data_IF_014322603634
#
_entry.id   IF_014322603634
#
_cell.length_a   1.000
_cell.length_b   1.000
_cell.length_c   1.000
_cell.angle_alpha   90.00
_cell.angle_beta   90.00
_cell.angle_gamma   90.00
#
_symmetry.space_group_name_H-M   'P 1'
#
loop_
_entity.id
_entity.type
_entity.pdbx_description
1 polymer ?
#
# COMPACT_ATOMS: atom_id res chain seq x y z
N UNK A 1 28.79 -49.46 32.62
CA UNK A 1 28.45 -49.57 34.12
C UNK A 1 30.13 -49.28 34.74
N UNK A 2 29.79 -48.35 35.44
CA UNK A 2 30.99 -47.40 36.17
C UNK A 2 29.99 -47.51 37.26
N UNK A 3 30.69 -48.21 38.60
CA UNK A 3 30.50 -48.73 39.53
C UNK A 3 31.24 -47.62 40.61
N UNK A 4 30.43 -46.60 41.13
CA UNK A 4 31.16 -45.78 42.11
C UNK A 4 31.00 -46.01 43.55
N UNK A 5 32.65 -46.43 43.47
CA UNK A 5 32.99 -46.84 44.92
C UNK A 5 32.55 -46.28 45.99
N UNK A 6 31.40 -45.67 46.69
CA UNK A 6 31.24 -45.50 47.61
C UNK A 6 31.96 -45.17 49.35
N UNK A 7 33.08 -46.40 49.43
CA UNK A 7 33.72 -46.56 50.55
C UNK A 7 34.56 -45.61 50.71
N UNK A 8 34.56 -44.61 50.35
CA UNK A 8 35.84 -43.40 50.82
C UNK A 8 34.84 -42.13 51.32
N UNK A 9 33.43 -42.09 51.21
CA UNK A 9 32.78 -41.29 51.91
C UNK A 9 33.28 -41.52 53.70
N UNK A 10 33.96 -41.03 53.90
CA UNK A 10 34.45 -40.31 55.54
C UNK A 10 33.43 -39.67 56.17
N UNK A 11 33.35 -39.93 57.41
CA UNK A 11 32.32 -39.53 58.10
C UNK A 11 32.65 -38.19 57.76
N UNK A 12 31.56 -37.21 57.26
CA UNK A 12 31.30 -36.26 56.73
C UNK A 12 31.30 -35.02 58.07
N UNK A 13 32.34 -34.63 58.89
CA UNK A 13 32.11 -33.44 60.13
C UNK A 13 30.61 -33.02 60.29
N UNK A 14 29.71 -33.76 61.57
CA UNK A 14 28.24 -33.19 61.60
C UNK A 14 28.56 -31.34 61.88
N UNK A 15 29.34 -31.38 62.15
CA UNK A 15 30.20 -29.79 62.46
C UNK A 15 30.37 -29.23 60.91
N UNK A 16 30.91 -29.62 60.04
CA UNK A 16 31.14 -28.99 58.51
C UNK A 16 29.62 -28.88 58.02
N UNK A 17 28.78 -30.45 58.19
CA UNK A 17 27.23 -30.27 57.61
C UNK A 17 26.67 -28.90 58.58
N UNK A 18 26.76 -28.92 59.28
CA UNK A 18 26.27 -27.71 60.38
C UNK A 18 26.56 -26.65 59.96
N UNK A 19 27.67 -26.32 59.86
CA UNK A 19 28.29 -24.91 59.31
C UNK A 19 27.78 -24.73 57.66
N UNK A 20 27.84 -25.66 56.79
CA UNK A 20 27.62 -25.49 55.17
C UNK A 20 25.72 -25.16 55.80
N UNK A 21 25.23 -25.49 55.99
CA UNK A 21 23.66 -25.52 56.21
C UNK A 21 23.39 -23.90 56.56
N UNK A 22 24.33 -23.27 57.76
CA UNK A 22 24.18 -22.26 58.26
C UNK A 22 24.70 -20.82 57.29
N UNK A 23 25.62 -21.35 56.23
CA UNK A 23 25.89 -20.73 54.94
C UNK A 23 24.55 -20.56 54.32
N UNK A 24 24.11 -21.81 53.91
CA UNK A 24 23.23 -21.30 53.26
C UNK A 24 21.88 -21.01 53.02
N UNK A 25 21.44 -20.63 54.60
CA UNK A 25 20.28 -20.16 55.56
C UNK A 25 20.78 -18.52 55.44
N UNK A 26 22.14 -18.64 55.66
CA UNK A 26 22.53 -16.73 55.86
C UNK A 26 22.40 -15.76 53.86
N UNK A 27 22.68 -16.85 53.61
CA UNK A 27 22.88 -16.81 52.03
C UNK A 27 21.45 -16.84 51.12
N UNK A 28 20.70 -17.41 51.96
CA UNK A 28 18.89 -17.66 51.69
C UNK A 28 17.73 -16.29 51.99
N UNK A 29 18.85 -15.98 53.54
CA UNK A 29 18.28 -14.38 54.18
C UNK A 29 18.34 -13.25 53.39
N UNK A 30 19.95 -13.61 53.26
CA UNK A 30 20.86 -12.20 52.76
C UNK A 30 19.59 -11.97 51.04
N UNK A 31 19.68 -12.96 50.37
CA UNK A 31 18.92 -12.92 48.96
C UNK A 31 17.22 -12.41 49.12
N UNK A 32 16.49 -13.14 49.76
CA UNK A 32 15.55 -12.63 50.03
C UNK A 32 15.19 -11.22 50.77
N UNK A 33 16.13 -10.75 51.49
CA UNK A 33 16.53 -9.26 51.75
C UNK A 33 16.76 -8.65 50.60
N UNK A 34 18.07 -8.88 49.88
CA UNK A 34 17.77 -8.05 48.58
C UNK A 34 16.80 -8.13 47.38
N UNK A 35 16.39 -9.26 47.11
CA UNK A 35 14.60 -9.22 46.31
C UNK A 35 14.04 -8.48 47.31
N UNK A 36 13.76 -8.55 48.32
CA UNK A 36 12.78 -7.56 49.04
C UNK A 36 12.46 -6.43 49.11
N UNK A 37 14.00 -5.66 49.23
CA UNK A 37 14.08 -4.50 49.02
C UNK A 37 14.18 -3.87 47.44
N UNK A 38 14.66 -4.51 46.41
CA UNK A 38 14.51 -4.59 44.97
C UNK A 38 13.41 -4.46 44.91
N UNK A 39 12.19 -5.22 45.27
CA UNK A 39 11.01 -5.02 45.14
C UNK A 39 10.32 -4.35 45.61
N UNK A 40 10.32 -3.42 46.94
CA UNK A 40 10.11 -2.62 47.30
C UNK A 40 10.45 -1.43 46.42
N UNK A 41 11.55 -1.11 46.43
CA UNK A 41 12.36 0.22 45.61
C UNK A 41 11.54 -0.44 43.64
N UNK A 42 11.22 -0.98 43.55
CA UNK A 42 10.46 -1.31 42.28
C UNK A 42 9.31 -1.05 41.86
N UNK A 43 8.68 -1.16 43.51
CA UNK A 43 6.98 -0.85 43.47
C UNK A 43 6.77 0.42 43.80
N UNK A 44 7.82 1.28 44.50
CA UNK A 44 7.98 2.84 44.81
C UNK A 44 8.72 3.62 43.63
N UNK A 45 9.20 2.57 42.64
CA UNK A 45 9.73 3.48 41.52
C UNK A 45 8.82 2.52 39.98
N UNK A 46 7.61 2.38 40.34
CA UNK A 46 6.72 1.70 38.93
C UNK A 46 6.27 3.00 38.82
N UNK A 47 7.05 3.40 37.63
CA UNK A 47 6.62 4.40 36.79
C UNK A 47 5.65 4.25 36.11
N UNK A 48 4.16 4.13 36.95
CA UNK A 48 2.96 4.36 35.62
C UNK A 48 3.44 5.73 34.92
N UNK A 49 3.16 5.48 33.57
CA UNK A 49 3.65 6.65 32.97
C UNK A 49 2.14 6.78 32.86
N UNK A 50 1.55 7.75 33.94
CA UNK A 50 0.46 9.06 33.48
C UNK A 50 1.39 9.91 32.87
N UNK A 51 0.82 10.69 31.40
CA UNK A 51 1.82 11.27 30.85
C UNK A 51 0.60 12.94 31.41
N UNK A 52 0.85 13.31 32.73
CA UNK A 52 1.20 14.44 33.55
C UNK A 52 2.01 15.11 32.56
N UNK A 53 1.56 15.69 31.62
CA UNK A 53 2.49 16.82 31.00
C UNK A 53 3.27 16.19 29.89
N UNK A 54 3.28 16.65 28.64
CA UNK A 54 4.02 16.59 27.66
C UNK A 54 4.67 18.17 28.31
N UNK A 55 5.77 18.45 28.88
CA UNK A 55 6.22 19.76 28.95
C UNK A 55 7.35 19.99 27.57
N UNK A 56 7.56 21.06 27.34
CA UNK A 56 8.33 21.37 26.38
C UNK A 56 9.58 20.84 26.21
N UNK A 57 9.78 19.27 25.60
CA UNK A 57 11.16 18.49 25.42
C UNK A 57 11.73 18.95 24.14
N UNK A 58 11.85 20.32 23.85
CA UNK A 58 12.68 21.02 22.84
C UNK A 58 13.36 21.75 23.73
N UNK A 59 14.78 21.19 23.97
CA UNK A 59 15.98 22.13 24.19
C UNK A 59 16.60 23.25 23.58
N UNK A 60 16.14 23.16 22.31
CA UNK A 60 16.08 24.76 21.43
C UNK A 60 14.92 24.96 20.57
N UNK A 61 14.08 26.16 20.84
CA UNK A 61 13.82 26.47 19.28
C UNK A 61 12.16 26.51 19.03
N UNK A 62 11.08 26.33 20.04
CA UNK A 62 10.28 27.64 19.19
C UNK A 62 9.70 27.87 20.86
N UNK A 63 9.42 29.19 21.42
CA UNK A 63 8.65 29.82 22.69
C UNK A 63 7.27 30.36 22.21
N UNK A 64 6.87 30.45 21.07
CA UNK A 64 5.58 30.86 20.52
C UNK A 64 4.50 29.75 20.69
N UNK A 65 4.79 28.77 21.41
CA UNK A 65 3.59 27.08 20.99
C UNK A 65 3.33 27.20 22.59
N UNK A 66 1.98 27.44 23.43
CA UNK A 66 1.58 26.98 24.41
C UNK A 66 1.06 25.85 24.10
N UNK A 67 1.74 24.46 25.15
CA UNK A 67 0.97 23.74 24.93
C UNK A 67 0.08 23.32 26.33
N UNK A 68 -0.24 24.30 27.28
CA UNK A 68 -1.05 24.41 28.14
C UNK A 68 -2.82 24.08 27.48
N UNK A 69 -2.52 24.90 26.75
CA UNK A 69 -4.21 25.33 25.25
C UNK A 69 -4.61 23.74 25.07
N UNK A 70 -3.67 23.10 24.80
CA UNK A 70 -3.83 21.37 24.27
C UNK A 70 -4.47 21.09 25.59
N UNK A 71 -3.50 20.46 26.36
CA UNK A 71 -4.27 20.33 28.13
C UNK A 71 -5.76 20.52 28.35
N UNK A 72 -5.67 21.54 28.29
CA UNK A 72 -6.87 22.41 28.82
C UNK A 72 -8.20 21.85 28.02
N UNK A 73 -8.21 21.80 26.58
CA UNK A 73 -8.83 21.14 25.83
C UNK A 73 -9.16 19.87 25.83
N UNK A 74 -7.91 18.63 25.51
CA UNK A 74 -8.59 17.83 26.47
C UNK A 74 -8.66 17.42 27.62
N UNK A 75 -8.35 18.16 29.19
CA UNK A 75 -9.11 17.71 29.74
C UNK A 75 -10.59 18.37 29.76
N UNK A 76 -11.16 19.51 29.53
CA UNK A 76 -12.29 19.97 29.34
C UNK A 76 -13.20 18.47 28.45
N UNK A 77 -12.21 18.26 27.25
CA UNK A 77 -13.14 17.40 26.61
C UNK A 77 -13.54 15.98 27.66
N UNK A 78 -12.11 15.40 28.40
CA UNK A 78 -12.63 14.27 29.16
C UNK A 78 -13.44 14.46 30.60
N UNK A 79 -13.73 15.26 30.83
CA UNK A 79 -14.67 16.20 32.13
C UNK A 79 -16.05 16.20 31.70
N UNK A 80 -16.08 17.63 30.31
CA UNK A 80 -17.54 17.74 29.93
C UNK A 80 -18.05 17.06 29.01
N UNK A 81 -17.56 15.98 27.97
CA UNK A 81 -18.17 15.23 26.74
C UNK A 81 -19.02 13.82 27.15
N UNK A 82 -20.26 13.98 27.08
CA UNK A 82 -21.10 12.83 27.83
C UNK A 82 -20.99 11.86 27.73
N UNK A 83 -20.30 11.21 26.62
CA UNK A 83 -19.71 9.87 26.46
C UNK A 83 -18.20 9.65 26.35
N UNK A 84 -17.59 9.99 27.27
CA UNK A 84 -16.14 10.44 27.12
C UNK A 84 -15.59 9.04 27.68
N UNK A 85 -16.14 7.98 28.32
CA UNK A 85 -15.77 6.77 28.81
C UNK A 85 -15.54 5.96 27.15
N UNK A 86 -16.43 6.35 26.58
CA UNK A 86 -16.44 5.10 25.18
C UNK A 86 -15.15 5.66 24.26
N UNK A 87 -14.39 6.86 24.38
CA UNK A 87 -13.51 7.32 23.47
C UNK A 87 -11.73 7.12 23.93
N UNK A 88 -11.29 5.82 23.45
CA UNK A 88 -10.28 5.33 24.44
C UNK A 88 -8.92 6.75 24.01
N UNK A 89 -8.28 7.24 25.41
CA UNK A 89 -7.01 8.11 25.17
C UNK A 89 -6.14 7.63 23.38
N UNK A 90 -6.19 6.50 22.70
CA UNK A 90 -5.51 6.20 21.65
C UNK A 90 -6.03 7.13 20.33
N UNK A 91 -7.07 7.24 20.30
CA UNK A 91 -8.26 7.71 19.68
C UNK A 91 -7.82 9.14 19.94
N UNK A 92 -7.70 9.66 20.83
CA UNK A 92 -7.70 11.53 21.07
C UNK A 92 -6.58 11.93 20.89
N UNK A 93 -5.22 11.02 20.72
CA UNK A 93 -3.94 11.19 20.35
C UNK A 93 -4.02 11.21 18.70
N UNK A 94 -4.55 10.01 18.30
CA UNK A 94 -4.57 10.34 16.63
C UNK A 94 -5.46 11.31 16.29
N UNK A 95 -6.51 11.57 16.47
CA UNK A 95 -7.11 12.64 16.09
C UNK A 95 -6.26 13.83 16.22
N UNK A 96 -5.47 14.30 17.32
CA UNK A 96 -4.45 15.53 17.32
C UNK A 96 -3.72 15.15 16.57
N UNK A 97 -2.89 14.20 16.25
CA UNK A 97 -1.90 14.08 15.44
C UNK A 97 -2.81 14.24 13.86
N UNK A 98 -3.50 13.71 13.42
CA UNK A 98 -4.44 13.76 11.94
C UNK A 98 -4.68 15.15 11.79
N UNK A 99 -5.05 15.45 12.66
CA UNK A 99 -5.54 17.59 12.83
C UNK A 99 -3.94 18.01 12.82
N UNK A 100 -3.06 17.96 13.23
CA UNK A 100 -1.76 18.31 12.43
C UNK A 100 -0.92 18.25 11.64
N UNK A 101 -1.54 16.58 10.80
CA UNK A 101 -1.21 17.03 9.42
C UNK A 101 -2.13 17.68 8.20
N UNK A 102 -3.23 17.75 9.00
CA UNK A 102 -4.38 18.27 7.99
C UNK A 102 -4.01 20.16 8.10
N UNK A 103 -3.86 20.05 8.82
CA UNK A 103 -3.14 22.16 9.17
C UNK A 103 -2.31 22.34 7.77
N UNK A 104 -1.77 21.60 7.58
CA UNK A 104 -0.47 21.53 5.98
C UNK A 104 -1.73 22.19 5.04
N UNK A 105 -2.55 21.66 5.07
CA UNK A 105 -3.91 22.10 3.83
C UNK A 105 -3.29 21.27 2.37
N UNK A 106 -2.21 20.36 2.73
CA UNK A 106 -1.70 19.62 1.40
C UNK A 106 -2.24 18.32 1.30
N UNK A 107 -3.27 17.68 0.41
CA UNK A 107 -4.06 16.66 0.87
C UNK A 107 -3.03 15.23 0.49
N UNK A 108 -1.56 15.76 0.01
CA UNK A 108 -0.89 14.82 0.38
C UNK A 108 -0.25 14.36 1.25
N UNK A 109 -0.26 15.28 2.21
CA UNK A 109 0.13 15.14 3.95
C UNK A 109 -0.79 14.65 4.63
N UNK A 110 -0.31 13.48 5.09
CA UNK A 110 -1.34 12.93 5.78
C UNK A 110 -1.16 12.16 6.80
N UNK A 111 -1.48 11.99 8.56
CA UNK A 111 -0.98 11.12 9.43
C UNK A 111 -1.93 9.96 9.20
N UNK A 112 -1.34 8.49 8.68
CA UNK A 112 -2.54 7.41 8.95
C UNK A 112 -2.62 6.16 10.33
N UNK A 113 -3.04 6.48 11.04
CA UNK A 113 -3.43 5.51 12.46
C UNK A 113 -3.35 4.04 11.86
N UNK A 114 -2.84 3.08 12.96
CA UNK A 114 -2.96 1.60 12.62
C UNK A 114 -3.36 0.81 11.43
N UNK A 115 -4.88 1.20 11.61
CA UNK A 115 -5.90 0.25 10.34
C UNK A 115 -5.85 0.97 9.12
N UNK A 116 -5.73 2.11 8.71
CA UNK A 116 -5.51 2.85 7.71
C UNK A 116 -4.27 2.88 7.21
N UNK A 117 -3.11 2.58 8.26
CA UNK A 117 -1.81 2.66 7.39
C UNK A 117 -1.42 0.75 6.96
N UNK A 118 -2.30 0.15 7.51
CA UNK A 118 -2.56 -1.80 7.33
C UNK A 118 -3.43 -1.25 6.00
N UNK A 119 -4.37 -0.97 5.57
CA UNK A 119 -5.17 -0.60 4.88
C UNK A 119 -4.26 -0.07 3.49
N UNK A 120 -3.36 1.11 3.36
CA UNK A 120 -2.67 1.85 2.75
C UNK A 120 -1.62 0.92 2.34
N UNK A 121 -0.85 0.14 3.09
CA UNK A 121 -0.23 -0.97 2.88
C UNK A 121 -0.54 -2.04 1.86
N UNK A 122 -1.29 -2.67 2.42
CA UNK A 122 -2.11 -3.55 2.04
C UNK A 122 -2.50 -3.40 0.08
N UNK A 123 -3.36 -2.19 -0.08
CA UNK A 123 -3.39 -1.71 -1.53
C UNK A 123 -2.26 -1.26 -2.24
N UNK A 124 -1.13 -0.73 -1.63
CA UNK A 124 -0.13 -0.30 -2.22
C UNK A 124 0.79 -1.45 -2.95
N UNK A 125 0.68 -2.88 -2.16
CA UNK A 125 1.49 -4.15 -2.12
C UNK A 125 0.65 -4.70 -3.37
N UNK A 126 -0.61 -4.31 -3.75
CA UNK A 126 -1.45 -5.10 -4.98
C UNK A 126 -1.95 -6.18 -4.14
N UNK A 127 -1.77 -6.52 -3.56
CA UNK A 127 -2.56 -7.78 -2.76
C UNK A 127 -2.96 -7.40 -1.21
N UNK A 128 -4.23 -8.08 -1.11
CA UNK A 128 -5.30 -8.05 0.42
C UNK A 128 -5.25 -9.56 0.61
N UNK A 129 -5.49 -9.58 2.29
CA UNK A 129 -6.16 -10.61 3.08
C UNK A 129 -7.30 -10.84 3.10
N UNK A 130 -7.75 -11.81 2.59
CA UNK A 130 -9.98 -11.75 2.07
C UNK A 130 -10.24 -13.01 1.58
N UNK A 131 -11.40 -13.26 0.92
CA UNK A 131 -11.98 -14.13 0.31
C UNK A 131 -12.43 -13.89 -1.41
N UNK A 132 -12.11 -12.48 -2.05
CA UNK A 132 -12.25 -12.22 -3.03
C UNK A 132 -13.25 -12.43 -3.97
N UNK A 133 -14.42 -11.22 -3.04
CA UNK A 133 -15.34 -11.18 -4.05
C UNK A 133 -15.64 -8.99 -4.04
N UNK A 134 -16.51 -8.93 -4.91
CA UNK A 134 -16.97 -7.52 -4.96
C UNK A 134 -18.12 -7.41 -4.53
N UNK A 135 -18.86 -6.28 -3.90
CA UNK A 135 -19.74 -6.31 -2.77
C UNK A 135 -20.49 -4.69 -3.31
N UNK A 136 -21.57 -4.75 -3.28
CA UNK A 136 -22.27 -3.28 -3.63
C UNK A 136 -23.71 -3.55 -2.52
N UNK A 137 -24.40 -1.97 -2.56
CA UNK A 137 -25.55 -1.98 -1.79
C UNK A 137 -26.52 -2.09 -2.69
N UNK A 138 -27.95 -2.96 -2.67
CA UNK A 138 -29.06 -2.95 -3.58
C UNK A 138 -30.01 -3.74 -3.02
N UNK A 139 -30.81 -2.73 -3.01
CA UNK A 139 -32.55 -2.37 -2.32
C UNK A 139 -32.18 -2.32 -1.30
N UNK A 140 -31.00 -1.80 -0.55
CA UNK A 140 -30.69 -1.12 0.96
C UNK A 140 -30.36 -2.70 1.37
N UNK A 141 -29.76 -3.64 1.12
CA UNK A 141 -29.45 -4.90 1.28
C UNK A 141 -28.00 -5.39 0.60
N UNK A 142 -26.87 -5.75 1.50
CA UNK A 142 -25.52 -5.52 1.01
C UNK A 142 -25.56 -7.21 -0.01
N UNK A 143 -25.09 -6.68 -0.71
CA UNK A 143 -25.05 -7.84 -2.30
C UNK A 143 -23.69 -8.36 -2.68
N UNK A 144 -23.51 -9.20 -3.55
CA UNK A 144 -22.40 -9.96 -4.19
C UNK A 144 -22.36 -9.66 -5.65
N UNK A 145 -21.98 -8.48 -5.84
CA UNK A 145 -21.75 -8.20 -7.20
C UNK A 145 -21.02 -9.21 -8.20
N UNK A 146 -19.75 -9.71 -7.99
CA UNK A 146 -19.04 -10.82 -8.72
C UNK A 146 -18.35 -11.49 -7.38
N UNK A 147 -18.10 -12.97 -7.23
CA UNK A 147 -16.69 -13.13 -7.08
C UNK A 147 -15.75 -13.21 -8.00
N UNK A 148 -14.65 -12.83 -7.60
CA UNK A 148 -13.44 -12.81 -8.52
C UNK A 148 -12.87 -14.05 -8.50
N UNK A 149 -12.40 -14.25 -10.26
CA UNK A 149 -12.02 -15.42 -10.59
C UNK A 149 -10.71 -16.06 -10.24
N UNK A 150 -10.56 -17.30 -9.86
CA UNK A 150 -9.74 -18.61 -9.17
C UNK A 150 -9.64 -18.08 -7.40
N UNK A 151 -10.45 -17.27 -6.86
CA UNK A 151 -10.42 -16.88 -5.63
C UNK A 151 -11.05 -17.81 -4.16
N UNK A 152 -11.35 -17.60 -2.93
CA UNK A 152 -11.85 -18.98 -2.09
C UNK A 152 -13.50 -18.61 -2.84
N UNK A 153 -13.61 -17.70 -2.57
CA UNK A 153 -14.99 -17.07 -3.02
C UNK A 153 -15.83 -17.90 -4.14
N UNK A 154 -15.15 -17.58 -5.26
CA UNK A 154 -15.85 -18.58 -6.36
C UNK A 154 -15.45 -19.89 -6.27
N UNK A 155 -14.26 -20.27 -5.32
CA UNK A 155 -14.27 -21.82 -5.38
C UNK A 155 -15.21 -22.07 -3.69
N UNK A 156 -16.02 -21.68 -3.33
CA UNK A 156 -16.67 -21.64 -1.73
C UNK A 156 -18.41 -21.84 -2.96
N UNK A 157 -18.05 -21.18 -4.06
CA UNK A 157 -19.76 -21.66 -5.07
C UNK A 157 -20.68 -20.31 -4.51
N UNK A 158 -19.93 -19.22 -4.53
CA UNK A 158 -20.76 -17.63 -3.94
C UNK A 158 -20.95 -17.14 -5.17
N UNK A 159 -22.02 -16.35 -5.52
CA UNK A 159 -22.48 -15.83 -7.16
C UNK A 159 -22.82 -14.59 -6.85
N UNK A 160 -22.71 -14.18 -8.32
CA UNK A 160 -23.36 -12.56 -8.61
C UNK A 160 -25.01 -12.48 -7.86
N UNK A 161 -25.33 -11.46 -7.00
CA UNK A 161 -26.48 -11.49 -6.41
C UNK A 161 -26.49 -12.09 -5.15
N UNK A 162 -25.74 -12.83 -4.43
CA UNK A 162 -26.16 -13.18 -3.51
C UNK A 162 -26.16 -12.27 -2.56
N UNK A 163 -27.48 -12.23 -1.48
CA UNK A 163 -27.29 -11.27 -0.20
C UNK A 163 -26.49 -11.68 1.25
N UNK A 164 -25.72 -11.01 1.47
CA UNK A 164 -24.88 -11.48 2.93
C UNK A 164 -26.02 -10.57 3.53
N UNK A 165 -26.58 -11.28 4.85
CA UNK A 165 -27.32 -11.58 5.84
C UNK A 165 -26.57 -11.20 7.18
N UNK A 166 -25.49 -12.02 7.53
CA UNK A 166 -24.78 -11.82 8.19
C UNK A 166 -23.10 -12.16 8.14
N UNK A 167 -22.29 -11.44 8.64
CA UNK A 167 -20.90 -11.31 8.42
C UNK A 167 -20.16 -11.92 9.88
N UNK A 168 -19.94 -13.63 9.68
CA UNK A 168 -19.61 -13.76 11.27
C UNK A 168 -21.09 -13.79 12.34
N UNK A 169 -20.71 -13.38 13.13
CA UNK A 169 -21.99 -12.98 14.09
C UNK A 169 -23.05 -11.81 13.82
N UNK A 170 -21.90 -10.64 12.84
CA UNK A 170 -22.42 -9.18 12.84
C UNK A 170 -23.67 -9.24 11.59
N UNK A 171 -24.75 -8.88 12.11
CA UNK A 171 -25.42 -8.49 11.09
C UNK A 171 -25.45 -7.44 9.73
N UNK A 172 -25.45 -7.72 8.76
CA UNK A 172 -25.45 -6.83 7.39
C UNK A 172 -26.21 -5.93 7.50
N UNK A 173 -27.42 -5.56 7.97
CA UNK A 173 -28.76 -4.64 8.09
C UNK A 173 -27.81 -3.64 8.15
N UNK A 174 -28.30 -2.49 7.38
CA UNK A 174 -27.59 -1.40 7.99
C UNK A 174 -26.09 -0.98 7.63
N UNK A 175 -25.44 -1.93 7.67
CA UNK A 175 -24.31 -1.76 7.19
C UNK A 175 -23.73 -1.06 5.76
N UNK A 176 -22.30 -0.24 6.44
CA UNK A 176 -21.86 0.57 5.05
C UNK A 176 -21.25 -0.61 4.49
N UNK A 177 -20.39 -0.78 2.93
CA UNK A 177 -19.56 -1.26 2.06
C UNK A 177 -18.37 -1.35 2.74
N UNK A 178 -17.66 -0.47 3.15
CA UNK A 178 -16.47 -0.19 3.86
C UNK A 178 -16.23 -0.88 5.39
N UNK A 179 -17.35 -1.00 6.36
CA UNK A 179 -17.36 -1.82 7.52
C UNK A 179 -17.82 -3.26 7.35
N UNK A 180 -18.44 -3.62 6.11
CA UNK A 180 -18.23 -4.80 5.51
C UNK A 180 -17.10 -5.58 5.11
N UNK A 181 -16.69 -5.10 4.59
CA UNK A 181 -15.03 -4.78 3.99
C UNK A 181 -14.43 -5.26 4.66
N UNK A 182 -13.98 -4.29 5.70
CA UNK A 182 -13.15 -4.82 7.04
C UNK A 182 -13.57 -5.84 8.05
N UNK A 183 -14.86 -6.47 7.98
CA UNK A 183 -15.27 -7.74 8.52
C UNK A 183 -14.51 -8.97 8.11
N UNK A 184 -15.01 -8.59 6.14
CA UNK A 184 -15.08 -9.58 5.20
C UNK A 184 -13.23 -9.91 5.22
N UNK A 185 -12.36 -8.90 5.39
CA UNK A 185 -10.47 -8.76 5.22
C UNK A 185 -10.53 -9.48 6.33
N UNK A 186 -8.97 -9.95 6.13
CA UNK A 186 -8.19 -11.01 7.48
C UNK A 186 -7.63 -11.59 7.17
N UNK A 187 -6.32 -11.63 7.85
CA UNK A 187 -5.53 -12.45 7.44
C UNK A 187 -5.25 -13.87 7.06
N UNK A 188 -4.51 -13.84 6.01
CA UNK A 188 -4.36 -15.54 4.93
C UNK A 188 -4.85 -16.77 6.14
N UNK A 189 -5.27 -17.84 5.96
CA UNK A 189 -5.73 -18.76 6.88
C UNK A 189 -6.89 -18.65 8.02
N UNK A 190 -7.47 -17.46 8.24
CA UNK A 190 -8.08 -17.42 8.98
C UNK A 190 -9.69 -17.65 8.32
N UNK A 191 -10.17 -17.56 9.14
CA UNK A 191 -12.02 -17.77 8.21
C UNK A 191 -12.71 -16.83 8.78
N UNK A 192 -13.93 -16.68 7.53
CA UNK A 192 -15.25 -15.93 7.81
C UNK A 192 -16.04 -16.49 7.26
N UNK A 193 -17.01 -16.38 8.07
CA UNK A 193 -18.12 -17.23 7.45
C UNK A 193 -19.57 -16.33 7.29
N UNK A 194 -19.96 -15.83 6.16
CA UNK A 194 -21.39 -15.60 5.91
C UNK A 194 -22.54 -16.14 5.91
N UNK A 195 -23.42 -15.67 5.95
CA UNK A 195 -24.70 -16.22 6.00
C UNK A 195 -25.63 -15.65 4.80
N UNK A 196 -25.61 -16.52 3.75
CA UNK A 196 -25.96 -15.98 2.14
C UNK A 196 -27.70 -16.50 1.99
N UNK A 197 -28.35 -15.13 1.62
CA UNK A 197 -29.43 -15.37 0.84
C UNK A 197 -29.24 -15.26 -0.83
N UNK A 198 -29.64 -16.62 -1.49
CA UNK A 198 -29.90 -16.66 -2.87
C UNK A 198 -31.24 -16.81 -3.41
N UNK A 199 -31.28 -16.06 -4.36
CA UNK A 199 -32.67 -15.83 -5.57
C UNK A 199 -33.05 -17.53 -5.46
N UNK A 200 -34.33 -18.09 -5.44
CA UNK A 200 -34.63 -19.24 -4.98
C UNK A 200 -34.63 -20.21 -4.12
N UNK A 201 -33.47 -19.74 -2.77
CA UNK A 201 -33.87 -20.63 -1.81
C UNK A 201 -35.02 -20.21 -1.25
N UNK A 202 -35.27 -20.99 -0.05
CA UNK A 202 -36.35 -21.48 0.72
C UNK A 202 -35.97 -20.40 2.41
N UNK A 203 -34.45 -21.08 2.52
CA UNK A 203 -33.82 -20.64 3.70
C UNK A 203 -31.99 -19.76 3.54
N UNK A 204 -31.53 -19.01 4.43
CA UNK A 204 -30.20 -18.35 3.97
C UNK A 204 -29.83 -19.74 4.67
N UNK A 205 -28.18 -19.67 3.72
CA UNK A 205 -27.37 -20.74 4.08
C UNK A 205 -25.88 -20.15 4.65
N UNK A 206 -25.09 -21.24 5.33
CA UNK A 206 -23.67 -20.41 6.10
C UNK A 206 -22.33 -21.37 4.93
N UNK A 207 -21.73 -20.05 4.73
CA UNK A 207 -20.49 -20.55 3.82
C UNK A 207 -19.12 -19.45 4.87
N UNK A 208 -18.51 -20.85 5.17
CA UNK A 208 -17.33 -20.92 5.81
C UNK A 208 -15.99 -20.49 5.32
N UNK A 209 -15.25 -19.54 4.73
CA UNK A 209 -14.65 -19.21 3.92
C UNK A 209 -13.21 -18.96 4.17
N UNK A 210 -11.97 -19.63 3.59
CA UNK A 210 -10.82 -19.52 4.10
C UNK A 210 -9.89 -18.37 3.86
N UNK A 211 -9.23 -17.28 4.32
CA UNK A 211 -9.42 -16.07 3.48
C UNK A 211 -7.72 -16.91 3.18
N UNK A 212 -7.56 -15.83 1.89
CA UNK A 212 -6.00 -16.55 1.10
C UNK A 212 -5.64 -14.70 0.76
N UNK A 213 -4.50 -14.51 0.13
CA UNK A 213 -3.90 -13.46 -0.52
C UNK A 213 -4.45 -13.18 -2.24
N UNK A 214 -5.47 -11.74 -2.21
CA UNK A 214 -6.30 -11.65 -3.31
C UNK A 214 -5.52 -11.03 -4.30
N UNK A 215 -4.62 -11.19 -5.25
CA UNK A 215 -3.97 -10.58 -5.80
C UNK A 215 -4.66 -9.00 -7.00
N UNK A 216 -4.41 -8.00 -6.83
CA UNK A 216 -4.86 -6.99 -7.49
C UNK A 216 -4.43 -6.69 -8.98
N UNK A 217 -5.11 -6.82 -10.30
CA UNK A 217 -4.59 -7.20 -11.65
C UNK A 217 -3.72 -5.29 -11.67
N UNK A 218 -2.83 -5.80 -11.99
CA UNK A 218 -1.37 -5.16 -12.60
C UNK A 218 -1.25 -4.46 -13.83
N UNK A 219 -1.23 -5.45 -14.73
CA UNK A 219 -1.11 -5.34 -16.16
C UNK A 219 -2.14 -6.13 -16.80
N UNK A 220 -2.40 -6.24 -18.15
CA UNK A 220 -2.89 -6.94 -19.37
C UNK A 220 -2.01 -6.72 -20.90
N UNK A 221 -1.92 -7.69 -21.23
CA UNK A 221 -0.79 -7.85 -22.43
C UNK A 221 -1.58 -8.17 -23.28
N UNK A 222 -1.29 -7.91 -24.68
CA UNK A 222 -1.69 -8.52 -25.75
C UNK A 222 -1.58 -7.94 -27.09
N UNK A 223 -1.01 -9.03 -28.42
CA UNK A 223 -0.82 -8.86 -29.29
C UNK A 223 -1.95 -8.23 -30.35
N UNK A 224 -1.73 -6.92 -31.14
CA UNK A 224 -2.63 -5.78 -32.11
C UNK A 224 -1.95 -6.23 -33.69
N UNK A 225 -2.67 -6.30 -34.02
CA UNK A 225 -2.30 -5.81 -35.98
C UNK A 225 -2.02 -4.70 -35.77
N UNK A 226 -1.56 -4.64 -37.41
CA UNK A 226 -1.34 -2.74 -37.63
C UNK A 226 -2.76 -1.84 -37.47
N UNK A 227 -4.28 -2.89 -37.40
CA UNK A 227 -5.09 -1.22 -37.57
C UNK A 227 -5.94 -1.57 -35.69
N UNK A 228 -4.84 -2.29 -35.32
CA UNK A 228 -5.50 -1.80 -33.58
C UNK A 228 -6.41 -3.07 -33.19
N UNK A 229 -6.24 -4.06 -33.81
CA UNK A 229 -7.56 -5.19 -33.94
C UNK A 229 -6.39 -6.30 -33.04
N UNK A 230 -7.14 -6.78 -32.01
CA UNK A 230 -6.62 -8.03 -31.02
C UNK A 230 -6.29 -9.09 -32.28
N UNK A 231 -5.09 -9.62 -32.03
CA UNK A 231 -4.31 -10.57 -33.26
C UNK A 231 -3.40 -11.67 -32.65
N UNK A 232 -3.51 -12.99 -32.39
CA UNK A 232 -2.35 -13.44 -32.15
C UNK A 232 -1.21 -13.55 -32.83
N UNK A 233 -0.90 -13.18 -33.96
CA UNK A 233 -0.03 -12.84 -34.98
C UNK A 233 0.09 -11.78 -34.94
N UNK A 234 -0.60 -10.74 -34.31
CA UNK A 234 0.26 -9.42 -34.30
C UNK A 234 1.13 -8.75 -34.08
N UNK A 235 1.50 -8.09 -34.87
CA UNK A 235 2.76 -7.33 -34.56
C UNK A 235 2.78 -6.02 -33.94
N UNK A 236 2.17 -5.68 -32.96
CA UNK A 236 2.36 -4.74 -31.75
C UNK A 236 1.53 -5.16 -30.65
N UNK A 237 2.66 -5.38 -29.32
CA UNK A 237 2.09 -5.38 -28.07
C UNK A 237 1.87 -4.38 -27.91
N UNK A 238 0.56 -4.62 -27.26
CA UNK A 238 0.16 -3.57 -26.15
C UNK A 238 0.34 -3.94 -24.89
N UNK A 239 0.89 -3.16 -23.92
CA UNK A 239 0.70 -3.68 -22.62
C UNK A 239 -0.17 -2.22 -21.92
N UNK A 240 -1.18 -2.87 -21.25
CA UNK A 240 -1.93 -1.67 -20.42
C UNK A 240 -1.49 -2.23 -18.92
N UNK A 241 -0.66 -0.96 -18.26
CA UNK A 241 -0.10 -0.83 -16.96
C UNK A 241 -1.56 -0.51 -15.76
N UNK A 242 -2.18 -0.86 -15.23
CA UNK A 242 -3.10 -0.29 -14.60
C UNK A 242 -2.68 -0.02 -12.97
N UNK A 243 -1.59 -0.12 -12.35
CA UNK A 243 -0.97 0.41 -11.50
C UNK A 243 0.56 -0.12 -11.26
N UNK A 244 1.25 0.92 -10.42
CA UNK A 244 2.74 0.59 -9.87
C UNK A 244 2.63 -0.10 -8.28
N UNK A 245 2.20 -1.31 -8.77
CA UNK A 245 2.24 -2.39 -7.21
C UNK A 245 3.54 -2.93 -7.32
N UNK A 246 4.18 -3.24 -6.05
CA UNK A 246 5.57 -3.66 -5.79
C UNK A 246 5.34 -5.35 -6.87
N UNK A 247 5.02 -5.82 -7.10
CA UNK A 247 4.70 -6.69 -8.47
C UNK A 247 4.99 -6.20 -9.49
N UNK A 248 5.00 -4.95 -10.01
CA UNK A 248 4.38 -4.50 -11.07
C UNK A 248 5.50 -4.74 -12.38
N UNK A 249 7.00 -4.50 -11.74
CA UNK A 249 7.72 -4.82 -12.33
C UNK A 249 8.61 -6.13 -12.88
N UNK A 250 8.08 -7.04 -12.30
CA UNK A 250 8.27 -8.81 -12.29
C UNK A 250 7.31 -9.03 -13.66
N UNK A 251 6.25 -8.78 -13.32
CA UNK A 251 4.84 -9.23 -14.16
C UNK A 251 5.06 -7.98 -15.66
N UNK A 252 5.84 -7.16 -15.67
CA UNK A 252 6.12 -6.12 -16.38
C UNK A 252 6.98 -7.35 -17.47
N UNK A 253 8.29 -7.81 -16.78
CA UNK A 253 9.39 -8.31 -17.09
C UNK A 253 8.98 -9.91 -18.03
N UNK A 254 8.17 -10.48 -17.53
CA UNK A 254 6.99 -11.65 -17.62
C UNK A 254 6.48 -11.52 -19.02
N UNK A 255 5.43 -10.19 -18.94
CA UNK A 255 4.76 -9.64 -20.34
C UNK A 255 6.08 -9.88 -21.39
N UNK A 256 7.15 -8.84 -21.31
CA UNK A 256 8.13 -8.42 -22.19
C UNK A 256 8.90 -9.70 -22.95
N UNK A 257 9.32 -11.27 -21.60
CA UNK A 257 9.68 -11.74 -22.17
C UNK A 257 8.76 -12.84 -22.89
N UNK A 258 7.79 -13.12 -22.56
CA UNK A 258 6.83 -13.70 -23.27
C UNK A 258 6.32 -13.15 -24.59
N UNK A 259 6.68 -12.11 -24.79
CA UNK A 259 6.27 -11.46 -25.94
C UNK A 259 7.12 -11.24 -26.99
N UNK A 260 8.69 -11.56 -26.57
CA UNK A 260 9.68 -11.68 -27.54
C UNK A 260 10.18 -12.95 -28.21
N UNK A 261 9.26 -14.09 -27.89
CA UNK A 261 9.33 -15.06 -28.98
C UNK A 261 8.40 -14.61 -30.45
N UNK A 262 7.20 -13.63 -30.49
CA UNK A 262 6.49 -13.56 -31.60
C UNK A 262 7.46 -12.03 -31.77
N UNK A 263 8.34 -11.75 -31.35
CA UNK A 263 9.40 -9.98 -32.28
C UNK A 263 8.65 -8.96 -32.35
N UNK A 264 7.93 -8.44 -31.39
CA UNK A 264 7.40 -6.94 -31.81
C UNK A 264 8.07 -6.34 -32.45
N UNK A 265 7.11 -5.51 -33.54
CA UNK A 265 7.72 -4.37 -34.15
C UNK A 265 7.32 -2.82 -33.60
N UNK A 266 6.55 -2.61 -33.23
CA UNK A 266 6.23 -1.97 -32.25
C UNK A 266 5.30 -2.10 -30.89
N UNK A 267 5.50 -1.27 -30.04
CA UNK A 267 5.26 -1.22 -28.93
C UNK A 267 3.64 -0.05 -28.15
N UNK A 268 3.15 -0.19 -27.91
CA UNK A 268 2.18 0.52 -27.27
C UNK A 268 1.65 0.75 -25.50
N UNK A 269 2.34 1.16 -24.78
CA UNK A 269 2.22 1.65 -23.42
C UNK A 269 1.09 2.14 -22.91
N UNK A 270 -0.12 1.47 -22.59
CA UNK A 270 -0.80 2.10 -21.75
C UNK A 270 -1.03 2.15 -20.52
N UNK A 271 -1.17 3.85 -20.09
CA UNK A 271 -1.12 4.62 -18.75
C UNK A 271 -2.55 5.50 -18.53
N UNK A 272 -3.65 5.02 -19.66
CA UNK A 272 -4.83 5.21 -19.09
C UNK A 272 -5.28 5.09 -18.31
N UNK A 273 -5.81 5.80 -17.35
CA UNK A 273 -6.55 5.16 -15.52
C UNK A 273 -5.46 4.71 -14.60
N UNK A 274 -4.16 4.89 -15.07
CA UNK A 274 -3.14 4.61 -14.13
C UNK A 274 -2.72 5.54 -12.91
N UNK A 275 -3.32 5.26 -11.74
CA UNK A 275 -3.45 6.84 -10.07
C UNK A 275 -1.49 6.70 -9.87
N UNK A 276 -1.08 5.66 -10.63
CA UNK A 276 0.97 5.55 -10.44
C UNK A 276 0.77 4.34 -9.19
N UNK A 277 1.32 4.75 -8.18
CA UNK A 277 1.92 3.40 -7.37
C UNK A 277 3.56 3.46 -6.84
N UNK A 278 4.29 2.31 -6.76
CA UNK A 278 6.07 2.85 -6.30
C UNK A 278 6.66 3.51 -6.92
N UNK A 279 7.86 4.28 -6.48
CA UNK A 279 8.54 5.32 -7.51
C UNK A 279 9.59 4.50 -8.14
N UNK A 280 9.85 3.39 -7.14
CA UNK A 280 10.93 2.54 -7.49
C UNK A 280 10.38 1.53 -9.03
N UNK A 281 9.35 0.71 -8.73
CA UNK A 281 8.45 0.29 -9.57
C UNK A 281 8.50 1.14 -11.39
N UNK A 282 8.44 2.49 -11.37
CA UNK A 282 8.61 2.88 -12.19
C UNK A 282 9.40 3.22 -13.03
N UNK A 283 10.93 3.12 -11.90
CA UNK A 283 12.35 3.59 -12.29
C UNK A 283 12.67 2.18 -12.93
N UNK A 284 12.25 1.44 -12.25
CA UNK A 284 12.67 -0.50 -12.96
C UNK A 284 11.81 -0.35 -13.99
N UNK A 285 10.64 -0.49 -14.27
CA UNK A 285 10.07 -0.41 -15.43
C UNK A 285 10.34 0.45 -16.62
N UNK A 286 10.78 1.45 -16.60
CA UNK A 286 11.71 2.70 -17.59
C UNK A 286 12.70 1.83 -17.88
N UNK A 287 13.73 1.06 -16.92
CA UNK A 287 14.58 0.10 -17.54
C UNK A 287 14.74 -0.57 -18.46
N UNK A 288 13.37 -1.12 -19.03
CA UNK A 288 13.32 -1.97 -20.38
C UNK A 288 13.39 -1.08 -21.41
N UNK A 289 13.63 0.14 -21.33
CA UNK A 289 13.30 1.03 -22.45
C UNK A 289 14.19 2.06 -22.52
N UNK A 290 14.86 2.26 -21.21
CA UNK A 290 16.14 3.20 -21.16
C UNK A 290 17.33 2.85 -20.80
N UNK A 291 18.91 2.96 -21.19
CA UNK A 291 19.60 2.53 -20.82
C UNK A 291 20.19 2.80 -19.52
N UNK A 292 21.14 2.19 -18.91
CA UNK A 292 21.25 2.21 -17.52
C UNK A 292 22.34 3.98 -17.28
N UNK A 293 21.93 4.10 -16.16
CA UNK A 293 22.32 5.47 -15.54
C UNK A 293 21.40 6.59 -16.59
N UNK A 294 20.62 6.38 -17.32
CA UNK A 294 19.86 7.59 -17.82
C UNK A 294 18.93 7.58 -16.46
N UNK A 295 18.43 9.28 -16.57
CA UNK A 295 17.32 10.06 -15.47
C UNK A 295 16.71 9.63 -15.83
N UNK A 296 15.48 9.13 -14.95
CA UNK A 296 13.91 8.82 -15.03
C UNK A 296 13.16 9.88 -14.23
N UNK A 297 13.97 10.35 -13.39
CA UNK A 297 13.14 11.57 -12.39
C UNK A 297 13.98 12.13 -11.62
N UNK A 298 13.83 13.44 -12.01
CA UNK A 298 14.86 14.12 -10.72
C UNK A 298 13.76 14.49 -8.95
N UNK A 299 13.98 15.30 -8.19
CA UNK A 299 13.53 15.46 -7.19
C UNK A 299 14.14 16.57 -6.86
N UNK A 300 13.16 17.67 -6.22
CA UNK A 300 13.37 19.33 -6.29
C UNK A 300 12.83 19.60 -4.82
N UNK A 301 13.52 19.68 -3.38
CA UNK A 301 13.75 19.45 -2.47
C UNK A 301 13.55 21.12 -2.25
N UNK A 302 12.73 21.51 -0.94
CA UNK A 302 12.43 22.74 -0.55
C UNK A 302 13.82 23.42 -0.20
N UNK A 303 15.27 23.28 0.46
CA UNK A 303 16.64 23.29 0.49
C UNK A 303 17.11 24.05 -1.03
N UNK A 304 16.13 23.54 -2.42
CA UNK A 304 17.03 23.74 -3.59
C UNK A 304 17.79 22.37 -4.18
N UNK A 305 17.97 21.88 -3.22
CA UNK A 305 19.04 20.30 -3.25
C UNK A 305 18.27 19.63 -4.04
N UNK A 306 18.93 18.91 -5.23
CA UNK A 306 18.13 18.31 -6.15
C UNK A 306 19.18 16.82 -6.22
N UNK A 307 18.04 15.66 -6.24
CA UNK A 307 18.32 13.89 -6.93
C UNK A 307 17.41 14.09 -7.84
N UNK A 308 19.04 13.13 -8.49
CA UNK A 308 17.75 12.32 -9.47
C UNK A 308 17.83 10.82 -9.82
N UNK A 309 16.93 10.31 -9.14
CA UNK A 309 16.87 8.99 -10.06
C UNK A 309 17.20 8.36 -11.38
N UNK A 310 18.38 7.29 -11.41
CA UNK A 310 18.39 6.63 -12.62
C UNK A 310 17.73 5.28 -12.29
N UNK A 311 18.04 4.97 -13.96
CA UNK A 311 18.20 3.26 -14.16
C UNK A 311 18.93 2.66 -13.53
N UNK A 312 19.27 1.54 -12.74
CA UNK A 312 20.75 0.50 -12.06
C UNK A 312 20.53 -0.41 -12.83
N UNK A 313 19.51 -1.29 -12.33
CA UNK A 313 19.57 -2.81 -12.62
C UNK A 313 19.43 -3.46 -13.96
N UNK A 314 18.72 -2.60 -14.65
CA UNK A 314 18.00 -2.91 -16.16
C UNK A 314 18.53 -3.22 -17.09
N UNK A 315 17.66 -4.54 -17.61
CA UNK A 315 17.91 -4.91 -18.99
C UNK A 315 17.36 -3.94 -19.95
N UNK A 316 17.78 -3.34 -21.05
CA UNK A 316 17.06 -2.24 -22.15
C UNK A 316 16.37 -3.23 -23.24
N UNK A 317 15.77 -4.34 -22.74
CA UNK A 317 14.79 -5.30 -23.31
C UNK A 317 14.08 -4.96 -24.94
N UNK A 318 13.65 -4.00 -24.25
CA UNK A 318 12.73 -3.11 -25.62
C UNK A 318 12.96 -1.97 -26.28
N UNK A 319 14.13 -0.94 -25.51
CA UNK A 319 15.23 0.24 -25.94
C UNK A 319 14.61 0.30 -27.50
N UNK A 320 15.15 -0.91 -28.42
CA UNK A 320 15.19 -0.25 -29.45
C UNK A 320 13.96 -0.79 -30.48
N UNK A 321 12.85 -1.41 -29.79
CA UNK A 321 11.11 -1.19 -30.32
C UNK A 321 11.02 0.07 -30.54
N UNK A 322 10.01 0.65 -31.74
CA UNK A 322 9.77 2.01 -31.55
C UNK A 322 8.60 1.79 -30.67
N UNK A 323 7.83 3.26 -29.85
CA UNK A 323 6.97 2.79 -28.54
C UNK A 323 6.31 4.19 -28.76
N UNK A 324 4.84 3.68 -28.38
CA UNK A 324 4.17 5.20 -28.42
C UNK A 324 3.63 5.00 -26.64
N UNK A 325 2.93 6.13 -25.75
CA UNK A 325 2.54 5.67 -24.89
C UNK A 325 1.30 6.45 -24.75
N UNK A 326 -0.38 5.98 -24.38
CA UNK A 326 -1.34 6.52 -24.29
C UNK A 326 -1.25 7.07 -22.56
N UNK A 327 -1.96 8.65 -22.73
CA UNK A 327 -2.06 8.96 -21.15
C UNK A 327 -3.47 9.34 -21.37
N UNK A 328 -4.15 9.53 -20.27
CA UNK A 328 -5.06 10.43 -20.06
C UNK A 328 -5.41 11.20 -18.37
N UNK A 329 -6.41 11.64 -18.18
CA UNK A 329 -6.80 12.71 -16.95
C UNK A 329 -6.55 11.45 -15.83
N UNK A 330 -6.61 10.54 -15.70
CA UNK A 330 -6.29 9.49 -14.82
C UNK A 330 -5.06 9.12 -14.74
N UNK A 331 -3.91 9.42 -15.64
CA UNK A 331 -2.42 8.67 -15.35
C UNK A 331 -1.92 9.95 -14.45
N UNK A 332 -1.50 9.47 -13.31
CA UNK A 332 -1.12 10.13 -12.12
C UNK A 332 0.29 9.82 -11.97
N UNK A 333 1.26 10.24 -10.82
CA UNK A 333 2.04 10.14 -9.92
C UNK A 333 3.36 8.95 -10.91
N UNK A 334 3.48 8.36 -10.27
CA UNK A 334 4.87 6.59 -11.51
C UNK A 334 4.14 6.83 -12.88
N UNK A 335 2.95 6.95 -13.23
CA UNK A 335 2.52 6.93 -14.92
C UNK A 335 3.62 7.52 -15.69
N UNK A 336 2.94 9.22 -15.01
CA UNK A 336 3.68 10.62 -15.49
C UNK A 336 5.08 10.63 -15.32
N UNK A 337 5.83 10.10 -14.09
CA UNK A 337 7.10 9.80 -14.39
C UNK A 337 7.70 8.89 -15.36
N UNK A 338 7.16 7.93 -15.65
CA UNK A 338 7.68 6.48 -16.62
C UNK A 338 7.70 7.85 -18.12
N UNK A 339 5.95 7.82 -18.30
CA UNK A 339 5.57 8.93 -19.45
C UNK A 339 6.47 9.72 -20.06
N UNK A 340 7.16 10.56 -18.89
CA UNK A 340 7.99 11.69 -18.65
C UNK A 340 9.15 11.19 -19.11
N UNK A 341 9.81 10.49 -18.21
CA UNK A 341 11.25 9.67 -18.65
C UNK A 341 11.22 9.23 -19.83
N UNK A 342 10.18 8.46 -20.63
CA UNK A 342 10.31 8.02 -22.07
C UNK A 342 10.66 8.97 -23.03
N UNK A 343 9.28 9.96 -22.76
CA UNK A 343 9.20 11.01 -23.64
C UNK A 343 10.69 11.76 -23.68
N UNK A 344 11.30 12.07 -22.55
CA UNK A 344 12.19 13.33 -22.47
C UNK A 344 13.80 12.18 -22.71
N UNK A 345 14.12 10.95 -22.51
CA UNK A 345 14.97 10.51 -22.89
C UNK A 345 15.19 9.72 -24.18
N UNK A 346 14.14 9.38 -24.92
CA UNK A 346 13.71 8.52 -26.23
C UNK A 346 12.90 9.62 -27.11
N UNK A 347 12.40 10.84 -26.70
CA UNK A 347 11.45 11.73 -27.78
C UNK A 347 10.19 10.37 -27.69
N UNK A 348 9.96 9.32 -27.29
CA UNK A 348 8.53 8.65 -27.18
C UNK A 348 7.38 9.77 -26.80
N UNK A 349 6.52 9.41 -27.88
CA UNK A 349 5.19 10.16 -28.24
C UNK A 349 3.99 9.88 -27.40
N UNK A 350 3.53 10.99 -26.35
CA UNK A 350 2.34 10.70 -25.72
C UNK A 350 0.86 11.42 -26.42
N UNK A 351 -0.03 10.18 -26.34
CA UNK A 351 -1.06 10.24 -27.26
C UNK A 351 -2.20 10.18 -26.31
N UNK A 352 -3.39 11.21 -26.50
CA UNK A 352 -4.54 10.97 -25.84
C UNK A 352 -4.75 12.19 -24.93
N UNK A 353 -5.27 12.26 -23.64
CA UNK A 353 -5.56 13.48 -22.88
C UNK A 353 -4.39 13.90 -21.65
N UNK A 354 -4.50 15.47 -21.57
CA UNK A 354 -3.49 15.31 -20.03
C UNK A 354 -3.61 14.67 -19.24
N UNK A 355 -2.50 14.67 -18.60
CA UNK A 355 -2.12 13.75 -17.36
C UNK A 355 -2.86 14.61 -16.02
N UNK A 356 -2.94 13.70 -14.73
CA UNK A 356 -3.44 14.26 -13.84
C UNK A 356 -2.52 15.53 -13.66
N UNK A 357 -1.27 15.42 -13.19
CA UNK A 357 -0.35 16.64 -12.71
C UNK A 357 -0.22 16.12 -11.25
N UNK A 358 0.14 14.80 -10.41
CA UNK A 358 0.63 14.59 -9.53
C UNK A 358 2.14 14.67 -9.36
N UNK A 359 2.64 15.91 -8.84
CA UNK A 359 4.24 15.81 -9.50
C UNK A 359 4.74 16.60 -7.81
N UNK A 360 4.05 15.96 -6.45
CA UNK A 360 4.97 15.91 -5.79
C UNK A 360 5.51 14.44 -4.92
N UNK A 361 6.42 14.76 -4.12
CA UNK A 361 6.96 13.64 -3.79
C UNK A 361 6.86 13.50 -2.45
N UNK A 362 6.66 12.01 -1.67
CA UNK A 362 5.87 11.78 -0.53
C UNK A 362 6.81 10.46 0.12
N UNK A 363 7.25 11.16 1.34
CA UNK A 363 7.75 10.05 2.04
C UNK A 363 6.85 9.39 2.75
N UNK A 364 7.22 7.90 2.98
CA UNK A 364 6.23 6.97 3.66
C UNK A 364 6.97 6.75 4.98
N UNK A 365 6.42 7.45 6.18
CA UNK A 365 7.62 6.87 7.11
C UNK A 365 6.39 5.55 8.02
N UNK A 366 7.08 4.76 8.35
CA UNK A 366 6.61 4.38 9.93
C UNK A 366 6.70 4.39 10.94
N UNK A 367 5.92 4.74 11.94
CA UNK A 367 6.12 5.34 13.24
C UNK A 367 5.84 3.73 14.23
N UNK A 368 6.03 4.42 15.45
CA UNK A 368 5.97 3.33 16.73
C UNK A 368 4.39 3.20 16.80
N UNK A 369 3.80 1.82 17.26
CA UNK A 369 2.36 1.60 17.18
C UNK A 369 1.86 0.85 15.68
N UNK A 370 2.37 1.04 14.31
CA UNK A 370 2.31 0.19 13.08
C UNK A 370 1.23 1.79 12.34
N UNK A 371 1.23 2.64 12.73
CA UNK A 371 1.26 3.92 11.91
C UNK A 371 1.88 4.67 10.66
N UNK A 372 1.69 5.46 9.71
CA UNK A 372 2.19 5.59 8.80
C UNK A 372 2.18 7.48 8.77
N UNK A 373 3.74 8.04 8.42
CA UNK A 373 3.08 9.25 8.00
C UNK A 373 3.72 9.02 6.67
N UNK A 374 2.97 10.43 5.73
CA UNK A 374 3.11 10.36 4.56
C UNK A 374 3.27 11.77 4.07
N UNK A 375 4.43 12.32 3.86
CA UNK A 375 4.95 13.67 3.86
C UNK A 375 5.64 14.07 2.47
N UNK A 376 4.49 14.72 1.66
CA UNK A 376 5.24 15.91 0.75
C UNK A 376 6.92 16.76 0.87
N UNK A 377 7.86 16.29 0.67
CA UNK A 377 9.14 16.44 0.74
C UNK A 377 9.82 17.35 -0.01
N UNK A 378 9.29 17.02 -1.68
CA UNK A 378 10.09 17.78 -2.88
C UNK A 378 8.74 17.62 -3.84
N UNK A 379 9.36 18.30 -5.65
CA UNK A 379 8.41 18.33 -6.49
C UNK A 379 9.41 17.55 -7.81
N UNK A 380 8.73 16.65 -7.86
CA UNK A 380 8.97 15.92 -9.18
C UNK A 380 9.46 16.48 -10.39
N UNK A 381 10.56 16.50 -11.13
CA UNK A 381 10.99 16.73 -12.61
C UNK A 381 11.33 15.54 -13.88
N UNK A 382 10.17 16.05 -14.59
CA UNK A 382 10.81 15.13 -15.74
C UNK A 382 12.52 15.28 -16.00
N UNK A 383 13.23 14.66 -16.50
CA UNK A 383 14.65 14.71 -17.01
C UNK A 383 15.34 15.77 -17.58
N UNK A 384 14.16 16.37 -18.29
CA UNK A 384 14.38 17.60 -19.18
C UNK A 384 14.24 18.82 -18.12
N UNK A 385 13.79 18.83 -16.74
CA UNK A 385 13.65 19.84 -15.61
C UNK A 385 12.29 20.11 -15.91
N UNK A 386 11.47 19.54 -16.96
CA UNK A 386 10.15 19.98 -16.61
C UNK A 386 9.05 19.83 -15.03
N UNK A 387 8.46 20.58 -14.52
CA UNK A 387 7.70 20.61 -12.97
C UNK A 387 6.32 19.79 -13.55
N UNK A 388 6.29 18.26 -12.96
CA UNK A 388 4.51 17.48 -13.20
C UNK A 388 4.16 18.15 -12.43
N UNK A 389 4.57 18.93 -11.62
CA UNK A 389 3.03 19.74 -10.22
C UNK A 389 2.23 20.32 -10.98
N UNK A 390 0.82 20.09 -10.71
CA UNK A 390 -0.09 20.86 -10.93
C UNK A 390 -0.38 21.27 -12.60
N UNK A 391 0.89 20.78 -13.60
CA UNK A 391 0.89 21.04 -14.88
C UNK A 391 0.73 19.67 -15.59
N UNK A 392 0.70 18.54 -14.82
CA UNK A 392 0.73 17.03 -15.43
C UNK A 392 1.50 17.55 -17.18
N UNK A 393 1.67 15.95 -17.68
CA UNK A 393 2.26 15.91 -19.09
C UNK A 393 0.98 16.39 -20.28
N UNK A 394 1.34 17.51 -21.25
CA UNK A 394 0.31 17.49 -22.33
C UNK A 394 1.00 16.07 -23.31
N UNK A 395 -0.29 15.67 -23.59
CA UNK A 395 0.23 14.77 -24.63
C UNK A 395 0.90 15.57 -26.31
N UNK A 396 1.97 14.38 -27.34
CA UNK A 396 1.88 15.21 -28.12
C UNK A 396 1.03 15.24 -29.62
N UNK A 397 -0.33 14.24 -28.94
CA UNK A 397 -1.28 14.22 -29.67
C UNK A 397 -2.16 13.95 -29.24
N UNK A 398 -2.38 15.47 -28.93
CA UNK A 398 -4.43 15.35 -27.92
C UNK A 398 -5.48 14.68 -28.59
N UNK A 399 -5.99 13.55 -28.68
CA UNK A 399 -7.21 12.81 -28.86
C UNK A 399 -8.30 13.15 -27.79
N UNK A 400 -9.23 13.59 -27.20
CA UNK A 400 -10.41 13.34 -27.00
C UNK A 400 -11.19 12.63 -27.13
N UNK A 401 -11.73 11.57 -25.84
CA UNK A 401 -13.28 10.79 -26.24
C UNK A 401 -14.10 11.49 -25.86
N UNK A 402 -15.49 11.23 -27.15
CA UNK A 402 -16.77 11.52 -27.22
C UNK A 402 -17.71 10.82 -26.47
N UNK A 403 -18.67 11.11 -26.04
CA UNK A 403 -19.82 10.38 -25.30
C UNK A 403 -20.36 9.44 -26.68
N UNK A 404 -19.99 9.94 -27.90
CA UNK A 404 -20.40 9.00 -28.81
C UNK A 404 -19.34 7.79 -28.91
N UNK A 405 -18.34 8.10 -28.72
CA UNK A 405 -17.38 7.07 -29.32
C UNK A 405 -17.38 5.62 -27.96
N UNK A 406 -17.67 6.07 -26.95
CA UNK A 406 -17.48 5.75 -25.49
C UNK A 406 -19.28 4.61 -25.66
N UNK A 407 -20.20 5.22 -26.41
CA UNK A 407 -21.44 4.36 -26.50
C UNK A 407 -21.20 3.21 -27.77
N UNK A 408 -20.39 3.71 -28.72
CA UNK A 408 -19.59 2.77 -29.94
C UNK A 408 -18.92 1.92 -29.46
N UNK A 409 -18.38 1.71 -28.23
CA UNK A 409 -16.91 1.00 -27.78
C UNK A 409 -15.73 1.55 -28.72
N UNK A 410 -15.81 3.07 -29.61
CA UNK A 410 -14.75 3.01 -29.82
C UNK A 410 -13.30 3.48 -29.47
N UNK A 411 -12.30 2.80 -29.27
CA UNK A 411 -11.09 3.48 -28.72
C UNK A 411 -10.41 4.41 -29.86
N UNK A 412 -10.57 5.82 -30.06
CA UNK A 412 -10.46 7.12 -30.88
C UNK A 412 -8.72 6.91 -30.69
N UNK A 413 -7.95 6.86 -29.18
CA UNK A 413 -7.42 6.74 -29.09
C UNK A 413 -5.82 6.07 -29.08
N UNK A 414 -6.68 5.05 -29.02
CA UNK A 414 -6.01 3.73 -29.78
C UNK A 414 -5.86 3.28 -31.32
N UNK A 415 -6.76 4.08 -31.82
CA UNK A 415 -6.36 3.65 -33.48
C UNK A 415 -5.80 5.20 -33.69
N UNK A 416 -5.78 6.32 -32.91
CA UNK A 416 -4.77 7.42 -33.29
C UNK A 416 -3.16 6.36 -32.83
N UNK A 417 -3.24 6.01 -31.93
CA UNK A 417 -2.04 5.27 -31.20
C UNK A 417 -0.97 4.53 -32.27
N UNK A 418 -1.91 3.64 -33.00
CA UNK A 418 -2.17 2.76 -33.96
C UNK A 418 -1.26 3.44 -35.13
N UNK A 419 -1.60 4.36 -35.72
CA UNK A 419 -1.68 5.54 -36.44
C UNK A 419 0.12 5.84 -36.28
N UNK A 420 0.31 6.34 -35.24
CA UNK A 420 1.64 7.08 -35.12
C UNK A 420 2.54 5.86 -34.84
N UNK A 421 2.21 4.90 -34.20
CA UNK A 421 3.52 4.01 -34.28
C UNK A 421 3.88 3.52 -35.27
N UNK A 422 2.79 3.09 -36.42
CA UNK A 422 3.26 2.63 -37.82
C UNK A 422 3.86 3.02 -38.51
N UNK A 423 4.00 4.29 -38.08
CA UNK A 423 4.77 5.66 -38.91
C UNK A 423 5.79 5.45 -38.80
N UNK A 424 6.46 5.88 -37.21
CA UNK A 424 7.54 5.07 -36.21
C UNK A 424 8.16 3.53 -36.61
N UNK A 425 7.27 2.96 -37.11
CA UNK A 425 7.99 1.62 -37.80
C UNK A 425 8.54 1.41 -38.34
N UNK A 426 8.33 2.63 -39.77
CA UNK A 426 8.58 2.61 -41.37
C UNK A 426 9.98 3.84 -41.60
N UNK A 427 10.32 4.40 -40.60
CA UNK A 427 10.98 5.19 -40.48
C UNK A 427 12.46 4.61 -39.61
#
# INVERSE_FOLDING_TARGET
MIKLDFSKIKQINKKVVAIAIIIILAVLIASGGIFYFGYKQGVKKSNIIVIEGVSNSATNQDKSVDFNLFWEAWKALKDKYVDSDSISNQNLINGAISGLFEATTDPYTVFMPPQEAKSFTEEISGQFGGIGIEIGIKNNQLTIIAPLKNTPAEKAGLQAGDEIFKINKLSSSGISTDEAVKNIRGSKGTKVTLLIMRQGWNEPKEFTIIRDIILIPTLDSKFLNTNGKEDENGKILYIQLFNFYEKAPALFYDAVLKSALSSPEGIILDLRNNPGGYLEASVDIAGFFLNRGDVVVGEKFRSGEQENMTTTFSIPLIKNIPTVVLINKGSASASEILAGALRDNRNIKLIGEKSFGKGSVQEVDSISNGSLMKITIAHWLTPNGTVIDKNGLVPDYEVKISEEDIKNKKDTQLEKAVEVLNSEINH
#
